data_IF_639624449606
#
_entry.id   IF_639624449606
#
_cell.length_a   1.000
_cell.length_b   1.000
_cell.length_c   1.000
_cell.angle_alpha   90.00
_cell.angle_beta   90.00
_cell.angle_gamma   90.00
#
_symmetry.space_group_name_H-M   'P 1'
#
loop_
_entity.id
_entity.type
_entity.pdbx_description
1 polymer ?
#
# COMPACT_ATOMS: atom_id res chain seq x y z
N UNK A 1 -10.20 12.78 5.83
CA UNK A 1 -10.02 11.58 6.94
C UNK A 1 -9.65 10.66 6.76
N UNK A 2 -9.78 9.51 5.70
CA UNK A 2 -9.12 8.35 5.12
C UNK A 2 -7.67 8.52 4.86
N UNK A 3 -7.55 9.65 4.02
CA UNK A 3 -6.50 10.41 3.13
C UNK A 3 -5.07 10.35 4.42
N UNK A 4 -5.78 10.79 5.62
CA UNK A 4 -4.65 10.55 6.75
C UNK A 4 -4.15 9.27 7.13
N UNK A 5 -4.82 8.29 6.84
CA UNK A 5 -4.88 7.23 7.04
C UNK A 5 -4.29 6.48 5.56
N UNK A 6 -4.15 6.67 4.21
CA UNK A 6 -3.50 6.28 3.30
C UNK A 6 -2.13 6.90 3.40
N UNK A 7 -2.22 8.19 4.26
CA UNK A 7 -0.52 8.78 3.57
C UNK A 7 0.16 8.12 5.12
N UNK A 8 -0.26 7.16 6.02
CA UNK A 8 0.02 6.86 7.30
C UNK A 8 0.96 5.42 6.84
N UNK A 9 -0.24 4.12 5.55
CA UNK A 9 0.18 3.47 5.26
C UNK A 9 1.44 3.30 4.25
N UNK A 10 1.27 4.93 3.13
CA UNK A 10 2.38 4.47 2.76
C UNK A 10 3.80 5.01 3.07
N UNK A 11 3.64 6.08 4.32
CA UNK A 11 4.66 5.97 5.30
C UNK A 11 5.48 4.69 5.69
N UNK A 12 4.67 4.31 6.67
CA UNK A 12 4.89 2.85 7.05
C UNK A 12 5.48 2.11 6.20
N UNK A 13 5.11 2.10 4.57
CA UNK A 13 5.70 1.25 3.58
C UNK A 13 6.97 1.55 3.12
N UNK A 14 7.26 2.89 3.53
CA UNK A 14 8.72 3.74 2.89
C UNK A 14 9.53 3.09 4.12
N UNK A 15 9.38 3.35 5.37
CA UNK A 15 9.98 2.59 6.70
C UNK A 15 10.15 1.07 6.66
N UNK A 16 9.14 0.35 6.13
CA UNK A 16 9.27 -1.20 6.02
C UNK A 16 8.77 -2.04 7.47
N UNK A 17 8.48 -0.91 8.00
CA UNK A 17 6.88 -1.48 9.23
C UNK A 17 6.41 -1.67 8.88
N UNK A 18 6.38 -3.89 8.95
CA UNK A 18 5.37 -4.52 8.58
C UNK A 18 4.43 -4.70 9.95
N UNK A 19 5.19 -4.72 11.03
CA UNK A 19 3.98 -4.58 12.06
C UNK A 19 2.75 -3.80 12.04
N UNK A 20 3.08 -2.63 11.79
CA UNK A 20 2.09 -1.30 11.93
C UNK A 20 1.10 -1.66 11.05
N UNK A 21 1.71 -1.94 9.82
CA UNK A 21 0.76 -2.24 8.47
C UNK A 21 0.20 -3.38 8.63
N UNK A 22 0.93 -4.00 9.04
CA UNK A 22 -0.57 -5.08 9.91
C UNK A 22 -1.47 -4.80 10.60
N UNK A 23 -1.71 -4.01 11.23
CA UNK A 23 -2.37 -3.40 12.55
C UNK A 23 -3.51 -1.87 11.48
N UNK A 24 -2.87 -2.15 10.17
CA UNK A 24 -4.02 -1.43 9.42
C UNK A 24 -4.68 -1.52 8.67
N UNK A 25 -4.69 -3.11 8.75
CA UNK A 25 -5.14 -4.43 7.20
C UNK A 25 -6.14 -5.01 8.23
N UNK A 26 -7.77 -5.19 7.46
CA UNK A 26 -8.46 -6.20 8.02
C UNK A 26 -7.97 -7.98 7.50
N UNK A 27 -8.48 -8.27 8.66
CA UNK A 27 -8.15 -9.83 8.10
C UNK A 27 -8.61 -10.27 6.79
N UNK A 28 -9.39 -9.77 6.13
CA UNK A 28 -9.90 -10.55 5.16
C UNK A 28 -9.84 -9.31 3.49
N UNK A 29 -8.22 -8.75 4.10
CA UNK A 29 -8.13 -7.70 3.10
C UNK A 29 -7.23 -8.58 2.15
N UNK A 30 -7.25 -8.04 0.39
CA UNK A 30 -6.88 -8.44 -0.51
C UNK A 30 -5.74 -7.86 -1.23
N UNK A 31 -4.72 -7.91 -1.80
CA UNK A 31 -4.12 -7.68 -2.38
C UNK A 31 -3.95 -8.10 -4.42
N UNK A 32 -3.93 -6.73 -4.88
CA UNK A 32 -3.88 -7.21 -6.15
C UNK A 32 -3.01 -6.14 -7.11
N UNK A 33 -1.87 -7.02 -7.41
CA UNK A 33 -0.94 -5.80 -8.24
C UNK A 33 -0.93 -6.44 -9.77
N UNK A 34 -0.17 -6.04 -10.34
CA UNK A 34 -0.07 -6.80 -11.95
C UNK A 34 -0.25 -7.96 -11.90
N UNK A 35 0.98 -8.33 -11.19
CA UNK A 35 1.77 -10.09 -11.46
C UNK A 35 1.35 -10.66 -9.90
N UNK A 36 0.60 -10.38 -9.04
CA UNK A 36 0.03 -11.19 -7.61
C UNK A 36 -1.33 -10.92 -7.11
N UNK A 37 -1.79 -11.72 -6.76
CA UNK A 37 -3.05 -11.79 -6.19
C UNK A 37 -2.56 -12.57 -4.68
N UNK A 38 -3.15 -11.19 -3.59
CA UNK A 38 -2.86 -12.09 -2.35
C UNK A 38 -4.54 -11.68 -1.69
N UNK A 39 -5.04 -13.03 -0.65
CA UNK A 39 -5.97 -12.96 -0.48
C UNK A 39 -5.74 -13.31 1.32
N UNK A 40 -6.02 -12.68 2.18
CA UNK A 40 -6.26 -12.36 3.53
C UNK A 40 -4.95 -12.23 4.17
N UNK A 41 -5.12 -11.45 5.61
CA UNK A 41 -3.93 -10.35 6.05
C UNK A 41 -2.50 -11.39 5.89
N UNK A 42 -2.30 -12.61 6.31
CA UNK A 42 -1.39 -13.29 6.19
C UNK A 42 -0.77 -13.37 5.34
N UNK A 43 -1.16 -13.76 4.24
CA UNK A 43 -0.67 -14.26 2.43
C UNK A 43 -0.15 -12.08 2.20
N UNK A 44 -0.92 -11.32 2.19
CA UNK A 44 -0.88 -9.62 2.29
C UNK A 44 0.40 -9.68 2.79
N UNK A 45 0.66 -9.53 3.97
CA UNK A 45 1.95 -9.30 4.42
C UNK A 45 3.22 -10.21 4.17
N UNK A 46 2.87 -11.39 3.90
CA UNK A 46 3.80 -12.23 3.26
C UNK A 46 4.40 -11.84 2.16
N UNK A 47 3.45 -11.26 0.96
CA UNK A 47 3.92 -10.53 -0.10
C UNK A 47 4.58 -9.13 0.34
N UNK A 48 3.95 -7.77 0.96
CA UNK A 48 4.26 -7.21 1.39
C UNK A 48 6.04 -6.80 1.71
N UNK A 49 6.33 -8.55 2.37
CA UNK A 49 7.88 -8.55 2.94
C UNK A 49 8.45 -9.04 2.22
N UNK A 50 8.23 -9.71 1.25
CA UNK A 50 8.83 -9.66 0.05
C UNK A 50 9.80 -9.22 -0.93
N UNK A 51 8.56 -7.95 -1.03
CA UNK A 51 8.84 -6.67 -1.51
C UNK A 51 9.85 -6.06 -0.97
N UNK A 52 9.61 -5.78 0.44
CA UNK A 52 10.47 -4.81 1.14
C UNK A 52 12.07 -5.89 1.12
N UNK A 53 12.05 -7.21 1.32
CA UNK A 53 13.17 -7.69 1.33
C UNK A 53 13.86 -7.71 -0.23
N UNK A 54 12.94 -7.14 -1.39
CA UNK A 54 13.39 -7.71 -2.29
C UNK A 54 14.80 -5.75 -2.82
N UNK A 55 14.28 -5.17 -1.52
CA UNK A 55 15.53 -3.75 -2.36
C UNK A 55 15.73 -3.51 -0.98
N UNK A 56 16.96 -3.15 -0.67
CA UNK A 56 17.22 -2.01 0.55
C UNK A 56 17.13 -0.92 0.85
N UNK A 57 16.10 -0.14 0.36
CA UNK A 57 15.88 1.41 -0.12
C UNK A 57 14.32 0.96 -0.70
N UNK A 58 13.27 1.57 -0.10
CA UNK A 58 12.18 1.76 -0.62
C UNK A 58 11.24 3.13 -0.02
N UNK A 59 11.39 4.43 -1.18
CA UNK A 59 10.41 5.09 -0.46
C UNK A 59 9.67 5.71 -1.27
N UNK A 60 8.10 5.32 -0.75
CA UNK A 60 7.08 6.31 -1.34
C UNK A 60 6.99 7.57 -1.48
N UNK A 61 6.30 8.43 -2.32
CA UNK A 61 6.36 9.84 -2.63
C UNK A 61 4.41 10.15 -2.78
N UNK A 62 3.98 10.40 -1.94
CA UNK A 62 2.89 10.79 -2.23
C UNK A 62 2.31 12.09 -3.25
N UNK A 63 2.14 11.80 -4.67
CA UNK A 63 2.03 12.76 -5.42
C UNK A 63 0.34 13.78 -5.35
N UNK A 64 -0.47 12.93 -4.91
CA UNK A 64 -1.89 13.49 -4.80
C UNK A 64 -2.68 12.31 -4.07
N UNK A 65 -3.45 12.67 -3.62
CA UNK A 65 -4.76 11.63 -2.84
C UNK A 65 -6.41 11.91 -3.57
N UNK A 66 -7.07 10.92 -3.76
CA UNK A 66 -8.32 11.42 -4.00
C UNK A 66 -9.05 10.32 -3.48
N UNK A 67 -10.46 10.82 -2.23
CA UNK A 67 -10.71 10.16 -1.56
C UNK A 67 -12.25 10.12 -2.30
N UNK A 68 -12.99 9.15 -2.16
CA UNK A 68 -14.58 9.07 -2.09
C UNK A 68 -14.83 7.93 -1.94
N UNK A 69 -16.48 7.81 -0.97
CA UNK A 69 -16.81 6.58 -0.49
C UNK A 69 -15.99 5.55 -0.02
N UNK A 70 -15.58 5.89 1.01
CA UNK A 70 -14.61 5.24 1.89
C UNK A 70 -13.09 4.08 0.92
N UNK A 71 -13.07 5.09 -0.40
CA UNK A 71 -11.88 4.49 -1.24
C UNK A 71 -10.77 6.01 -1.22
N UNK A 72 -9.74 5.53 -1.30
CA UNK A 72 -8.76 6.41 -1.53
C UNK A 72 -7.66 6.25 -2.45
N UNK A 73 -7.87 7.14 -3.75
CA UNK A 73 -6.66 6.76 -5.07
C UNK A 73 -5.63 7.52 -4.62
N UNK A 74 -4.82 6.78 -4.45
CA UNK A 74 -3.39 7.63 -4.58
C UNK A 74 -2.57 7.61 -6.33
N UNK A 75 -1.87 9.07 -6.17
CA UNK A 75 -1.13 9.08 -7.33
C UNK A 75 0.44 8.77 -6.35
N UNK A 76 1.40 7.60 -6.92
CA UNK A 76 2.32 7.46 -6.32
C UNK A 76 3.72 7.69 -7.24
N UNK A 77 4.61 7.77 -6.51
CA UNK A 77 6.40 7.45 -7.41
C UNK A 77 6.67 6.99 -6.26
N UNK A 78 7.64 5.75 -6.50
CA UNK A 78 8.29 4.66 -5.69
C UNK A 78 9.85 5.09 -6.60
N UNK A 79 10.40 5.11 -4.98
CA UNK A 79 11.97 5.30 -5.72
C UNK A 79 12.68 3.89 -5.10
N UNK A 80 13.14 3.36 -6.00
CA UNK A 80 13.55 1.85 -5.29
C UNK A 80 15.53 2.17 -5.66
N UNK A 81 15.51 2.03 -4.11
CA UNK A 81 17.44 1.74 -4.06
C UNK A 81 18.16 3.04 -4.52
N UNK A 82 17.43 4.28 -5.20
CA UNK A 82 17.72 5.30 -5.24
C UNK A 82 17.74 5.98 -6.71
N UNK A 83 17.69 4.57 -7.36
CA UNK A 83 18.27 4.62 -8.62
C UNK A 83 17.19 4.31 -10.13
N UNK A 84 16.26 3.82 -9.21
CA UNK A 84 14.73 3.34 -10.10
C UNK A 84 13.40 4.01 -10.07
N UNK A 85 12.78 4.30 -10.90
CA UNK A 85 11.73 5.43 -9.98
C UNK A 85 10.48 4.64 -11.07
N UNK A 86 9.43 4.33 -10.00
CA UNK A 86 8.24 3.80 -10.67
C UNK A 86 6.97 4.71 -10.08
N UNK A 87 5.96 4.98 -11.28
CA UNK A 87 4.77 5.56 -11.16
C UNK A 87 4.04 4.32 -11.05
N UNK A 88 3.04 4.43 -9.87
CA UNK A 88 1.82 3.87 -9.57
C UNK A 88 0.42 4.50 -9.48
N UNK A 89 -0.90 4.01 -9.20
CA UNK A 89 -1.74 4.47 -9.02
C UNK A 89 -2.30 3.30 -7.56
N UNK A 90 -2.51 3.46 -6.63
CA UNK A 90 -2.83 2.17 -5.73
C UNK A 90 -4.03 2.96 -5.48
N UNK A 91 -5.19 1.74 -5.37
CA UNK A 91 -6.27 2.28 -4.42
C UNK A 91 -6.60 1.32 -3.42
N UNK A 92 -6.69 2.32 -2.62
CA UNK A 92 -6.97 1.65 -0.47
C UNK A 92 -8.43 1.94 -0.85
N UNK A 93 -9.21 0.24 -0.23
CA UNK A 93 -10.92 0.61 -0.05
C UNK A 93 -10.54 0.19 1.77
N UNK A 94 -10.76 0.90 2.58
CA UNK A 94 -11.20 0.80 3.83
C UNK A 94 -12.88 0.26 4.03
N UNK A 95 -12.50 -0.60 5.16
CA UNK A 95 -14.24 -1.10 5.77
C UNK A 95 -14.89 -0.21 6.94
N UNK A 96 -16.03 -0.23 7.25
CA UNK A 96 -16.49 0.35 8.49
C UNK A 96 -15.60 0.53 9.90
N UNK A 97 -14.63 -0.03 9.69
CA UNK A 97 -13.49 0.35 11.27
C UNK A 97 -12.58 0.63 10.66
N UNK A 98 -12.27 1.24 9.75
CA UNK A 98 -11.18 2.12 9.34
C UNK A 98 -9.95 1.08 8.95
N UNK A 99 -10.04 0.01 8.36
CA UNK A 99 -9.18 -0.81 8.03
C UNK A 99 -9.10 -1.01 6.53
N UNK A 100 -7.65 -1.12 6.11
CA UNK A 100 -7.95 -1.95 4.95
C UNK A 100 -8.35 -2.97 4.36
N UNK A 101 -9.44 -2.93 3.20
CA UNK A 101 -10.04 -4.38 3.15
C UNK A 101 -9.81 -4.57 1.92
N UNK A 102 -9.02 -3.76 0.93
CA UNK A 102 -8.53 -4.11 -0.49
C UNK A 102 -7.41 -3.15 -0.77
N UNK A 103 -6.25 -4.12 -1.53
CA UNK A 103 -5.20 -2.82 -2.40
C UNK A 103 -4.96 -3.13 -3.32
N UNK A 104 -5.03 -2.20 -4.39
CA UNK A 104 -5.08 -2.43 -5.44
C UNK A 104 -3.85 -1.31 -6.42
N UNK A 105 -2.86 -1.88 -7.46
CA UNK A 105 -1.92 -1.13 -7.90
C UNK A 105 -1.67 -1.40 -9.14
N UNK A 106 -1.34 -0.21 -9.66
CA UNK A 106 -1.62 -0.15 -11.28
C UNK A 106 -0.13 0.56 -11.68
N UNK A 107 0.97 0.03 -12.20
CA UNK A 107 2.05 0.39 -12.84
C UNK A 107 1.25 1.34 -13.96
N UNK A 108 2.39 2.44 -13.97
CA UNK A 108 2.02 3.33 -15.16
C UNK A 108 2.57 3.40 -16.26
#
# INVERSE_FOLDING_TARGET
>A
MLKILANKYFNLFSKKNIKEIGEMLSEEVTLNDPNITSIGKIEVLKTTQNIFNSANNIQVIVKDLYEENRTVVAELEIIIDTNELIKIVDILKFNQLDKIEKISAYKM
#
